data_IF_258649356905
#
_entry.id   IF_258649356905
#
_cell.length_a   1.000
_cell.length_b   1.000
_cell.length_c   1.000
_cell.angle_alpha   90.00
_cell.angle_beta   90.00
_cell.angle_gamma   90.00
#
_symmetry.space_group_name_H-M   'P 1'
#
loop_
_entity.id
_entity.type
_entity.pdbx_description
1 polymer ?
#
# COMPACT_ATOMS: atom_id res chain seq x y z
N UNK A 1 15.24 -70.13 -15.08
CA UNK A 1 15.15 -69.32 -13.88
C UNK A 1 17.02 -68.23 -13.87
N UNK A 2 16.63 -67.22 -13.97
CA UNK A 2 18.15 -66.32 -13.16
C UNK A 2 17.49 -65.30 -12.13
N UNK A 3 17.48 -66.09 -10.83
CA UNK A 3 17.32 -65.06 -9.93
C UNK A 3 18.54 -63.64 -9.67
N UNK A 4 17.96 -62.47 -10.53
CA UNK A 4 18.82 -61.18 -10.07
C UNK A 4 18.61 -61.03 -8.70
N UNK A 5 19.67 -61.39 -7.40
CA UNK A 5 20.32 -61.08 -6.17
C UNK A 5 20.59 -59.65 -6.31
N UNK A 6 19.94 -58.57 -6.69
CA UNK A 6 20.67 -57.08 -6.25
C UNK A 6 20.89 -56.74 -4.80
N UNK A 7 21.56 -57.01 -4.03
CA UNK A 7 22.17 -56.70 -2.82
C UNK A 7 22.70 -55.15 -2.56
N UNK A 8 21.47 -54.73 -2.55
CA UNK A 8 22.05 -52.61 -2.36
C UNK A 8 22.81 -52.65 -1.22
N UNK A 9 23.95 -52.96 -1.22
CA UNK A 9 24.42 -52.53 0.93
C UNK A 9 24.37 -51.65 1.19
N UNK A 10 23.45 -51.77 2.30
CA UNK A 10 23.68 -50.23 3.65
C UNK A 10 23.74 -49.34 3.41
N UNK A 11 25.35 -49.25 3.20
CA UNK A 11 26.06 -47.98 3.20
C UNK A 11 25.51 -47.21 1.80
N UNK A 12 25.17 -48.01 0.83
CA UNK A 12 24.88 -47.50 -0.31
C UNK A 12 23.33 -47.30 -0.61
N UNK A 13 22.65 -47.99 0.26
CA UNK A 13 21.40 -47.42 0.41
C UNK A 13 21.27 -46.19 1.71
N UNK A 14 21.68 -46.01 2.43
CA UNK A 14 21.65 -44.39 3.29
C UNK A 14 22.57 -43.40 2.36
N UNK A 15 23.48 -43.71 1.51
CA UNK A 15 24.06 -42.45 0.29
C UNK A 15 22.82 -42.13 -0.57
N UNK A 16 22.36 -43.36 -1.44
CA UNK A 16 21.20 -43.35 -2.16
C UNK A 16 19.93 -42.47 -1.71
N UNK A 17 19.38 -42.58 -0.22
CA UNK A 17 18.30 -41.97 0.44
C UNK A 17 18.46 -40.52 0.90
N UNK A 18 19.67 -40.48 1.07
CA UNK A 18 20.05 -39.10 1.77
C UNK A 18 19.98 -38.17 0.18
N UNK A 19 20.73 -38.59 -0.59
CA UNK A 19 21.10 -37.81 -1.73
C UNK A 19 19.11 -37.52 -2.29
N UNK A 20 18.19 -38.46 -2.50
CA UNK A 20 17.19 -38.37 -2.84
C UNK A 20 16.57 -37.50 -1.66
N UNK A 21 16.39 -37.39 -0.44
CA UNK A 21 16.50 -36.73 0.78
C UNK A 21 16.90 -34.97 0.14
N UNK A 22 17.91 -34.83 -0.07
CA UNK A 22 18.86 -33.62 -0.31
C UNK A 22 17.46 -33.08 -2.17
N UNK A 23 17.76 -34.07 -3.02
CA UNK A 23 17.32 -33.70 -3.97
C UNK A 23 15.61 -33.31 -4.03
N UNK A 24 14.82 -33.52 -2.69
CA UNK A 24 13.39 -33.74 -2.42
C UNK A 24 13.36 -32.28 -1.96
N UNK A 25 14.34 -32.13 -0.85
CA UNK A 25 14.75 -30.26 -0.40
C UNK A 25 14.81 -29.19 -1.04
N UNK A 26 15.84 -29.55 -2.22
CA UNK A 26 16.11 -28.73 -2.58
C UNK A 26 15.18 -28.31 -3.80
N UNK A 27 14.51 -29.26 -4.46
CA UNK A 27 13.24 -28.82 -5.24
C UNK A 27 12.25 -27.90 -4.80
N UNK A 28 11.79 -28.12 -3.24
CA UNK A 28 10.56 -27.62 -2.66
C UNK A 28 11.20 -26.06 -2.47
N UNK A 29 12.97 -26.26 -2.01
CA UNK A 29 13.62 -24.80 -1.75
C UNK A 29 13.65 -23.90 -2.76
N UNK A 30 13.75 -24.53 -4.19
CA UNK A 30 13.51 -23.76 -5.54
C UNK A 30 12.02 -23.29 -5.98
N UNK A 31 11.07 -24.59 -5.31
CA UNK A 31 9.94 -23.78 -5.75
C UNK A 31 8.61 -23.02 -5.02
N UNK A 32 9.86 -22.48 -3.33
CA UNK A 32 9.99 -21.83 -2.63
C UNK A 32 10.05 -20.08 -2.85
N UNK A 33 10.68 -20.25 -3.65
CA UNK A 33 11.90 -18.86 -4.40
C UNK A 33 11.19 -17.98 -4.48
N UNK A 34 10.20 -17.98 -5.57
CA UNK A 34 9.11 -17.04 -5.65
C UNK A 34 8.47 -16.25 -4.71
N UNK A 35 8.21 -16.69 -4.00
CA UNK A 35 7.59 -16.69 -2.36
C UNK A 35 8.84 -15.51 -1.39
N UNK A 36 10.10 -15.75 -1.40
CA UNK A 36 11.35 -15.02 -0.74
C UNK A 36 11.71 -13.62 -1.70
N UNK A 37 11.15 -13.46 -2.86
CA UNK A 37 11.18 -11.50 -2.82
C UNK A 37 10.98 -10.72 -2.29
N UNK A 38 12.14 -9.93 -1.75
CA UNK A 38 12.03 -9.02 -1.27
C UNK A 38 10.62 -7.88 -1.49
N UNK A 39 9.82 -7.60 -0.40
CA UNK A 39 9.20 -6.19 -1.43
C UNK A 39 9.84 -5.26 -1.02
N UNK A 40 10.06 -4.64 -1.93
CA UNK A 40 10.57 -3.40 -2.37
C UNK A 40 9.37 -2.33 -2.27
N UNK A 41 9.19 -1.52 -0.93
CA UNK A 41 8.41 -0.21 -0.67
C UNK A 41 9.57 1.25 -1.42
N UNK A 42 8.99 1.55 -2.34
CA UNK A 42 9.50 2.85 -3.05
C UNK A 42 9.19 4.22 -1.94
N UNK A 43 10.55 4.87 -1.88
CA UNK A 43 10.24 5.97 -0.88
C UNK A 43 9.19 7.12 -0.66
N UNK A 44 8.41 6.95 0.51
CA UNK A 44 6.77 7.61 0.58
C UNK A 44 7.38 8.85 0.25
N UNK A 45 8.15 9.85 0.76
CA UNK A 45 8.76 10.91 0.69
C UNK A 45 9.45 11.90 -0.85
N UNK A 46 9.34 10.47 -1.93
CA UNK A 46 10.48 10.77 -2.98
C UNK A 46 9.51 12.15 -3.80
N UNK A 47 8.24 12.20 -3.82
CA UNK A 47 7.26 13.13 -4.49
C UNK A 47 6.17 13.41 -3.21
N UNK A 48 5.35 14.33 -3.34
CA UNK A 48 4.62 15.02 -2.70
C UNK A 48 3.07 13.78 -3.38
N UNK A 49 2.50 13.47 -3.17
CA UNK A 49 0.93 12.76 -3.56
C UNK A 49 0.07 13.61 -4.37
N UNK A 50 -0.46 13.01 -4.93
CA UNK A 50 -1.26 13.84 -6.13
C UNK A 50 -2.67 14.73 -4.67
N UNK A 51 -2.29 16.09 -4.96
CA UNK A 51 -3.44 17.19 -4.07
C UNK A 51 -4.17 17.82 -4.76
N UNK A 52 -4.81 16.89 -6.05
CA UNK A 52 -5.86 17.74 -6.89
C UNK A 52 -7.48 17.80 -5.67
N UNK A 53 -7.13 16.75 -4.91
CA UNK A 53 -8.33 16.76 -3.72
C UNK A 53 -8.56 17.90 -3.18
N UNK A 54 -6.91 18.79 -3.01
CA UNK A 54 -7.48 20.64 -1.88
C UNK A 54 -8.18 21.32 -3.14
N UNK A 55 -7.83 21.14 -4.27
CA UNK A 55 -9.21 22.08 -5.12
C UNK A 55 -10.34 21.92 -4.28
N UNK A 56 -11.14 20.91 -4.25
CA UNK A 56 -12.57 20.90 -3.76
C UNK A 56 -13.18 22.21 -2.29
N UNK A 57 -11.78 22.14 -1.22
CA UNK A 57 -11.66 23.21 -0.40
C UNK A 57 -11.39 24.43 -0.77
N UNK A 58 -10.43 24.82 -1.29
CA UNK A 58 -10.36 25.88 -1.91
C UNK A 58 -11.13 26.33 -2.79
N UNK A 59 -12.10 25.74 -3.51
CA UNK A 59 -13.20 26.24 -4.17
C UNK A 59 -14.39 26.26 -3.62
N UNK A 60 -14.34 25.64 -2.53
CA UNK A 60 -15.53 25.81 -1.77
C UNK A 60 -15.62 26.96 -0.80
N UNK A 61 -14.47 27.37 -0.10
CA UNK A 61 -14.03 28.82 0.50
C UNK A 61 -13.81 30.23 -0.77
N UNK A 62 -13.62 29.61 -2.04
CA UNK A 62 -13.37 31.02 -2.84
C UNK A 62 -15.25 31.65 -2.81
N UNK A 63 -14.73 32.91 -3.17
CA UNK A 63 -16.02 34.05 -3.29
C UNK A 63 -16.35 34.61 -4.15
N UNK A 64 -17.33 35.28 -4.56
CA UNK A 64 -17.26 35.80 -6.01
C UNK A 64 -17.36 37.76 -5.72
N UNK A 65 -17.86 37.71 -4.49
CA UNK A 65 -17.52 39.20 -4.37
C UNK A 65 -17.46 38.94 -2.54
N UNK A 66 -17.55 40.25 -1.95
CA UNK A 66 -17.88 40.63 -0.38
C UNK A 66 -17.83 41.69 -0.21
N UNK A 67 -18.82 42.13 0.70
CA UNK A 67 -19.58 43.48 1.27
C UNK A 67 -19.31 43.50 2.66
N UNK A 68 -19.45 44.87 3.24
CA UNK A 68 -19.72 44.85 4.64
C UNK A 68 -21.14 45.07 5.36
N UNK A 69 -21.53 43.94 6.36
CA UNK A 69 -22.52 44.57 6.88
C UNK A 69 -22.66 44.54 8.08
N UNK A 70 -23.24 45.58 8.44
CA UNK A 70 -23.89 45.41 9.69
C UNK A 70 -24.47 44.91 10.20
N UNK A 71 -24.92 43.87 11.18
CA UNK A 71 -25.84 43.11 11.91
C UNK A 71 -26.10 44.40 13.19
N UNK A 72 -26.87 44.57 12.97
CA UNK A 72 -28.39 45.61 14.17
C UNK A 72 -29.57 45.32 14.24
N UNK A 73 -29.53 43.99 14.85
CA UNK A 73 -30.69 43.68 15.27
C UNK A 73 -30.74 44.21 17.09
N UNK A 74 -32.00 44.58 18.06
CA UNK A 74 -31.95 44.91 19.37
C UNK A 74 -31.10 43.78 20.27
N UNK A 75 -29.84 44.12 19.98
CA UNK A 75 -28.68 42.63 20.95
C UNK A 75 -27.83 44.04 21.47
N UNK A 76 -27.53 45.30 20.95
CA UNK A 76 -26.64 46.05 21.56
C UNK A 76 -25.33 45.94 20.50
N UNK A 77 -24.58 45.42 20.16
CA UNK A 77 -23.46 44.85 19.46
C UNK A 77 -23.38 45.96 18.26
N UNK A 78 -24.07 45.61 17.79
CA UNK A 78 -23.86 46.58 16.37
C UNK A 78 -22.41 45.97 15.90
N UNK A 79 -22.16 44.46 15.38
CA UNK A 79 -20.94 43.68 14.65
C UNK A 79 -20.88 44.07 13.33
N UNK A 80 -19.82 44.49 12.81
CA UNK A 80 -19.69 44.55 11.81
C UNK A 80 -18.84 43.28 10.93
N UNK A 81 -20.14 43.05 10.35
CA UNK A 81 -19.36 41.22 9.33
C UNK A 81 -19.04 41.62 8.21
N UNK A 82 -18.24 40.67 7.55
CA UNK A 82 -18.02 40.61 6.08
C UNK A 82 -18.97 39.71 5.28
N UNK A 83 -19.47 39.80 4.37
CA UNK A 83 -20.49 38.56 4.01
C UNK A 83 -20.00 38.45 2.68
N UNK A 84 -20.28 37.01 2.58
CA UNK A 84 -19.37 36.68 1.18
C UNK A 84 -20.39 36.37 0.07
N UNK A 85 -20.55 36.32 -1.14
CA UNK A 85 -21.14 35.80 -1.90
C UNK A 85 -20.96 34.86 -3.01
N UNK A 86 -21.81 34.00 -3.60
CA UNK A 86 -21.52 32.59 -3.66
C UNK A 86 -22.16 32.27 -4.86
N UNK A 87 -22.04 32.18 -6.08
CA UNK A 87 -23.31 31.93 -7.11
C UNK A 87 -24.59 32.38 -7.00
N UNK A 88 -24.22 33.87 -6.81
CA UNK A 88 -25.16 34.96 -6.54
C UNK A 88 -26.09 34.88 -5.21
N UNK A 89 -25.68 34.30 -4.53
CA UNK A 89 -26.33 33.96 -3.02
C UNK A 89 -25.09 34.68 -2.08
#
# INVERSE_FOLDING_TARGET
MMEIKNNIGRRSFLKLSATAGLAVMANNAFAASPFLKPYVVDNPLKSYPNRDWEKVYRDMFHVDSEFIFLCAPNDTHNCLLKAHVKNDV
#
